data_IF_325203606572
#
_entry.id   IF_325203606572
#
_cell.length_a   1.000
_cell.length_b   1.000
_cell.length_c   1.000
_cell.angle_alpha   90.00
_cell.angle_beta   90.00
_cell.angle_gamma   90.00
#
_symmetry.space_group_name_H-M   'P 1'
#
loop_
_entity.id
_entity.type
_entity.pdbx_description
1 polymer ?
#
# COMPACT_ATOMS: atom_id res chain seq x y z
N UNK A 1 21.88 25.93 -33.28
CA UNK A 1 20.68 26.53 -32.80
C UNK A 1 19.38 25.91 -32.94
N UNK A 2 18.60 25.32 -31.81
CA UNK A 2 17.21 25.01 -31.83
C UNK A 2 16.06 25.44 -31.70
N UNK A 3 15.17 25.71 -32.05
CA UNK A 3 14.16 26.59 -32.24
C UNK A 3 13.26 26.02 -31.09
N UNK A 4 13.01 26.36 -29.91
CA UNK A 4 12.18 26.03 -28.68
C UNK A 4 10.84 26.64 -29.62
N UNK A 5 9.56 25.55 -29.42
CA UNK A 5 8.60 26.13 -29.32
C UNK A 5 7.47 25.85 -27.71
N UNK A 6 7.11 26.58 -27.36
CA UNK A 6 6.67 27.11 -26.37
C UNK A 6 4.70 26.36 -26.17
N UNK A 7 4.56 25.69 -26.10
CA UNK A 7 3.05 25.57 -26.64
C UNK A 7 2.70 25.83 -24.94
N UNK A 8 1.45 27.25 -24.79
CA UNK A 8 0.77 27.43 -23.78
C UNK A 8 -0.44 26.55 -23.55
N UNK A 9 -0.50 26.37 -22.82
CA UNK A 9 -1.78 25.41 -22.35
C UNK A 9 -3.09 26.47 -22.35
N UNK A 10 -3.88 25.91 -22.84
CA UNK A 10 -5.25 26.18 -23.49
C UNK A 10 -6.03 25.84 -21.73
N UNK A 11 -6.52 26.92 -21.17
CA UNK A 11 -7.67 27.15 -19.67
C UNK A 11 -8.60 25.67 -20.04
N UNK A 12 -9.09 25.42 -18.93
CA UNK A 12 -10.08 24.23 -19.21
C UNK A 12 -11.66 25.03 -18.71
N UNK A 13 -12.37 24.92 -19.66
CA UNK A 13 -13.68 25.82 -19.90
C UNK A 13 -14.58 24.90 -18.93
N UNK A 14 -14.61 25.86 -17.64
CA UNK A 14 -15.07 25.28 -16.59
C UNK A 14 -17.17 25.79 -17.18
N UNK A 15 -18.22 25.49 -16.20
CA UNK A 15 -19.42 24.84 -16.99
C UNK A 15 -20.34 25.71 -16.94
N UNK A 16 -21.29 25.03 -18.44
CA UNK A 16 -22.60 25.91 -18.30
C UNK A 16 -23.59 25.40 -17.58
N UNK A 17 -24.10 26.44 -16.58
CA UNK A 17 -24.97 26.06 -15.26
C UNK A 17 -26.16 25.85 -16.55
N UNK A 18 -26.45 24.92 -16.29
CA UNK A 18 -28.25 24.61 -16.49
C UNK A 18 -29.48 25.25 -15.48
N UNK A 19 -29.78 26.40 -15.97
CA UNK A 19 -30.77 26.89 -15.40
C UNK A 19 -32.40 26.36 -16.22
N UNK A 20 -32.33 25.23 -15.23
CA UNK A 20 -33.98 25.47 -15.01
C UNK A 20 -35.42 25.88 -14.83
N UNK A 21 -35.56 26.98 -15.01
CA UNK A 21 -36.61 27.52 -14.26
C UNK A 21 -37.73 26.79 -14.52
N UNK A 22 -38.57 26.00 -13.37
CA UNK A 22 -39.85 25.36 -13.45
C UNK A 22 -40.51 26.01 -12.37
N UNK A 23 -41.74 26.88 -13.33
CA UNK A 23 -42.67 27.45 -13.18
C UNK A 23 -43.29 27.17 -12.13
N UNK A 24 -43.84 27.92 -10.74
CA UNK A 24 -44.75 27.63 -10.05
C UNK A 24 -46.11 27.27 -10.92
N UNK A 25 -46.62 26.48 -9.75
CA UNK A 25 -47.94 25.57 -10.44
C UNK A 25 -48.75 25.87 -9.08
N UNK A 26 -50.02 26.99 -8.56
CA UNK A 26 -50.14 26.36 -7.87
C UNK A 26 -51.71 25.72 -7.76
N UNK A 27 -51.65 24.39 -7.07
CA UNK A 27 -52.50 23.63 -7.04
C UNK A 27 -53.17 23.71 -5.10
N UNK A 28 -54.47 24.49 -5.22
CA UNK A 28 -54.73 24.26 -3.90
C UNK A 28 -55.86 23.37 -3.71
N UNK A 29 -55.00 22.22 -2.88
CA UNK A 29 -55.29 20.80 -3.03
C UNK A 29 -55.52 21.04 -1.25
N UNK A 30 -56.91 20.24 -0.62
CA UNK A 30 -57.12 20.36 0.72
C UNK A 30 -57.04 19.12 1.28
N UNK A 31 -55.44 18.16 1.11
CA UNK A 31 -55.35 16.59 1.68
C UNK A 31 -53.61 17.17 2.13
N UNK A 32 -53.11 18.30 2.99
CA UNK A 32 -51.73 18.88 3.44
C UNK A 32 -51.61 17.45 4.27
N UNK A 33 -51.60 17.06 5.04
CA UNK A 33 -50.44 16.25 5.99
C UNK A 33 -49.94 15.23 5.55
N UNK A 34 -50.72 14.40 4.55
CA UNK A 34 -49.97 12.81 4.39
C UNK A 34 -48.53 13.06 3.61
N UNK A 35 -48.67 14.31 2.92
CA UNK A 35 -47.49 14.40 1.92
C UNK A 35 -46.34 15.17 2.58
N UNK A 36 -46.05 15.59 3.67
CA UNK A 36 -45.30 15.80 4.95
C UNK A 36 -44.80 15.05 5.29
N UNK A 37 -45.05 14.06 5.68
CA UNK A 37 -44.38 12.92 6.43
C UNK A 37 -43.82 12.19 5.64
N UNK A 38 -44.12 12.12 4.55
CA UNK A 38 -43.41 11.22 3.74
C UNK A 38 -42.36 11.73 3.03
N UNK A 39 -41.87 13.36 2.87
CA UNK A 39 -40.59 14.14 3.10
C UNK A 39 -39.81 13.98 4.43
N UNK A 40 -40.58 13.51 5.16
CA UNK A 40 -39.47 14.19 6.71
C UNK A 40 -39.10 12.51 6.91
N UNK A 41 -39.92 11.45 6.32
CA UNK A 41 -39.44 10.08 6.74
C UNK A 41 -38.22 9.43 5.46
N UNK A 42 -38.18 10.49 4.37
CA UNK A 42 -37.28 9.92 3.48
C UNK A 42 -35.71 10.63 3.72
N UNK A 43 -35.91 11.99 4.55
CA UNK A 43 -35.26 12.69 4.99
C UNK A 43 -34.05 12.11 5.95
N UNK A 44 -35.04 11.16 7.61
CA UNK A 44 -34.44 10.39 8.02
C UNK A 44 -33.83 9.24 7.70
N UNK A 45 -34.03 8.94 7.02
CA UNK A 45 -33.38 7.34 6.39
C UNK A 45 -32.76 7.35 5.21
N UNK A 46 -32.44 9.24 4.71
CA UNK A 46 -31.35 9.60 4.29
C UNK A 46 -30.30 9.64 5.45
N UNK A 47 -30.57 10.27 6.77
CA UNK A 47 -29.57 10.90 7.51
C UNK A 47 -29.28 9.47 7.92
N UNK A 48 -30.09 8.45 8.31
CA UNK A 48 -29.08 7.47 9.13
C UNK A 48 -28.53 6.57 7.89
N UNK A 49 -28.51 6.39 6.97
CA UNK A 49 -27.46 5.87 6.02
C UNK A 49 -26.18 6.56 6.34
N UNK A 50 -25.97 8.32 6.73
CA UNK A 50 -24.97 9.26 6.49
C UNK A 50 -24.31 8.65 8.15
N UNK A 51 -24.61 8.00 8.90
CA UNK A 51 -24.48 7.83 10.55
C UNK A 51 -23.23 6.50 10.53
N UNK A 52 -23.18 5.54 9.19
CA UNK A 52 -22.65 4.54 10.13
C UNK A 52 -21.03 4.02 9.06
N UNK A 53 -20.52 5.34 8.42
CA UNK A 53 -19.11 5.47 7.67
C UNK A 53 -17.94 5.89 8.49
N UNK A 54 -18.16 5.62 9.79
CA UNK A 54 -16.42 5.68 10.86
C UNK A 54 -15.87 4.43 10.95
N UNK A 55 -15.07 4.48 10.04
CA UNK A 55 -13.78 3.87 10.36
C UNK A 55 -13.00 3.60 11.40
N UNK A 56 -13.70 2.20 11.73
CA UNK A 56 -12.72 1.85 12.83
C UNK A 56 -11.33 2.15 12.99
N UNK A 57 -10.69 2.72 14.28
CA UNK A 57 -9.39 3.03 14.50
C UNK A 57 -8.38 1.65 14.38
N UNK A 58 -7.35 1.76 13.39
CA UNK A 58 -6.71 0.41 13.35
C UNK A 58 -5.87 0.10 14.69
N UNK A 59 -6.20 -1.32 15.23
CA UNK A 59 -5.27 -1.74 16.18
C UNK A 59 -4.19 -2.78 16.36
N UNK A 60 -3.09 -2.82 17.46
CA UNK A 60 -2.28 -3.20 17.41
C UNK A 60 -2.68 -4.37 18.10
N UNK A 61 -2.12 -6.10 17.27
CA UNK A 61 -2.28 -6.84 17.94
C UNK A 61 -1.00 -7.63 18.78
N UNK A 62 -0.14 -7.15 17.73
CA UNK A 62 1.23 -7.53 17.86
C UNK A 62 2.01 -6.85 17.26
N UNK A 63 3.53 -6.59 18.29
CA UNK A 63 4.44 -6.20 17.95
C UNK A 63 6.18 -6.38 18.43
N UNK A 64 7.50 -6.73 17.72
CA UNK A 64 8.48 -6.96 18.32
C UNK A 64 9.01 -6.29 17.62
N UNK A 65 9.91 -5.90 18.71
CA UNK A 65 11.01 -4.46 18.52
C UNK A 65 12.27 -4.90 18.35
N UNK A 66 12.24 -5.76 18.92
CA UNK A 66 14.24 -6.65 19.18
C UNK A 66 14.44 -7.03 17.52
N UNK A 67 15.61 -7.05 17.39
CA UNK A 67 16.09 -7.38 15.98
C UNK A 67 16.52 -8.74 15.96
N UNK A 68 16.35 -9.24 14.87
CA UNK A 68 16.63 -11.09 14.61
C UNK A 68 17.70 -10.94 14.46
N UNK A 69 18.63 -12.24 14.85
CA UNK A 69 19.94 -12.78 14.27
C UNK A 69 19.88 -12.50 12.78
N UNK A 70 21.05 -12.55 11.88
CA UNK A 70 21.10 -12.72 10.37
C UNK A 70 21.50 -14.01 10.09
N UNK A 71 20.29 -14.71 9.48
CA UNK A 71 20.99 -15.89 8.32
C UNK A 71 22.20 -15.63 7.58
N UNK A 72 22.87 -16.84 7.50
CA UNK A 72 23.79 -17.26 7.03
C UNK A 72 24.08 -16.62 5.44
N UNK A 73 25.35 -16.65 5.15
CA UNK A 73 25.08 -16.40 3.45
C UNK A 73 25.08 -17.68 2.91
N UNK A 74 23.63 -17.56 1.59
CA UNK A 74 23.04 -18.21 0.62
C UNK A 74 22.14 -19.09 1.75
N UNK A 75 21.76 -19.01 2.78
CA UNK A 75 20.67 -19.59 3.01
C UNK A 75 19.25 -19.00 2.99
N UNK A 76 18.47 -19.63 3.13
CA UNK A 76 16.58 -19.05 2.78
C UNK A 76 16.68 -17.93 4.14
N UNK A 77 16.33 -17.14 3.47
CA UNK A 77 15.78 -15.47 4.30
C UNK A 77 14.94 -16.09 4.65
N UNK A 78 14.62 -15.16 6.66
CA UNK A 78 13.59 -15.91 7.41
C UNK A 78 12.96 -14.40 7.79
N UNK A 79 11.36 -14.49 7.21
CA UNK A 79 10.68 -13.00 7.34
C UNK A 79 9.88 -13.66 8.36
N UNK A 80 10.20 -13.06 9.94
CA UNK A 80 9.76 -12.75 11.29
C UNK A 80 8.93 -11.74 10.77
N UNK A 81 7.25 -12.29 11.67
CA UNK A 81 6.49 -11.22 12.00
C UNK A 81 7.37 -10.06 12.96
N UNK A 82 7.28 -8.96 12.47
CA UNK A 82 7.08 -8.22 13.97
C UNK A 82 6.38 -6.69 13.91
N UNK A 83 5.32 -7.05 13.21
CA UNK A 83 3.96 -6.29 13.49
C UNK A 83 2.77 -6.18 13.02
N UNK A 84 1.73 -6.77 13.61
CA UNK A 84 0.07 -7.18 13.47
C UNK A 84 -0.90 -5.86 13.62
N UNK A 85 -1.76 -5.59 12.63
CA UNK A 85 -2.64 -4.51 12.94
C UNK A 85 -3.76 -5.20 12.39
N UNK A 86 -4.62 -5.00 13.36
CA UNK A 86 -6.42 -4.92 12.49
C UNK A 86 -6.75 -3.57 12.63
N UNK A 87 -8.41 -3.61 11.39
CA UNK A 87 -9.14 -2.27 10.67
C UNK A 87 -7.32 -1.55 10.20
N UNK A 88 -6.29 -2.42 9.37
CA UNK A 88 -5.47 -1.10 8.82
C UNK A 88 -5.69 -1.28 7.33
N UNK A 89 -4.84 -0.70 6.33
CA UNK A 89 -4.45 -1.14 5.06
C UNK A 89 -3.27 -0.60 4.90
N UNK A 90 -2.71 -0.73 3.62
CA UNK A 90 -1.49 0.05 2.87
C UNK A 90 -1.57 1.07 2.71
N UNK A 91 -0.70 2.05 2.66
CA UNK A 91 -0.59 3.88 2.09
C UNK A 91 -0.27 3.67 0.51
N UNK A 92 -1.15 2.80 0.00
CA UNK A 92 -0.50 3.35 -1.75
C UNK A 92 0.22 4.20 -2.13
N UNK A 93 -0.66 5.42 -1.66
CA UNK A 93 0.19 6.72 -1.98
C UNK A 93 1.30 6.82 -2.04
N UNK A 94 1.97 6.17 -1.04
CA UNK A 94 3.58 6.03 -0.57
C UNK A 94 4.27 5.01 -1.49
N UNK A 95 3.69 3.90 -1.87
CA UNK A 95 3.99 2.30 -2.12
C UNK A 95 4.07 2.73 -3.37
N UNK A 96 3.69 3.83 -4.44
CA UNK A 96 3.44 3.29 -5.72
C UNK A 96 4.40 4.13 -6.14
N UNK A 97 5.00 5.25 -5.28
CA UNK A 97 6.01 6.27 -6.02
C UNK A 97 6.90 7.02 -4.53
N UNK A 98 7.63 5.67 -4.19
CA UNK A 98 8.51 5.62 -2.83
C UNK A 98 10.06 6.77 -3.26
N UNK A 99 10.02 6.78 -4.38
CA UNK A 99 11.01 7.95 -4.72
C UNK A 99 10.36 9.19 -4.91
N UNK A 100 9.39 10.04 -5.58
CA UNK A 100 8.79 10.97 -5.32
C UNK A 100 8.36 11.07 -3.74
N UNK A 101 7.51 10.46 -2.73
CA UNK A 101 7.57 10.76 -1.33
C UNK A 101 8.64 11.32 -0.62
N UNK A 102 9.59 10.61 -0.80
CA UNK A 102 10.60 10.31 0.02
C UNK A 102 12.26 10.63 -0.40
N UNK A 103 12.51 11.38 -1.93
CA UNK A 103 13.52 11.81 -2.19
C UNK A 103 14.73 10.28 -2.71
N UNK A 104 15.10 11.07 -3.85
CA UNK A 104 16.42 9.92 -4.03
C UNK A 104 17.47 9.90 -3.19
N UNK A 105 17.80 10.92 -2.40
CA UNK A 105 18.71 11.18 -1.52
C UNK A 105 18.42 11.20 -0.07
N UNK A 106 17.42 10.91 0.60
CA UNK A 106 17.32 10.76 1.80
C UNK A 106 17.82 9.34 2.48
N UNK A 107 18.21 10.02 4.17
CA UNK A 107 18.49 9.03 4.59
C UNK A 107 17.40 8.03 5.00
N UNK A 108 18.18 6.36 4.72
CA UNK A 108 17.13 4.94 5.25
C UNK A 108 16.27 4.98 6.16
N UNK A 109 16.48 5.67 6.88
CA UNK A 109 15.17 5.53 8.19
C UNK A 109 13.64 6.44 7.83
N UNK A 110 13.43 7.28 6.79
CA UNK A 110 12.70 7.73 6.51
C UNK A 110 11.67 7.17 5.23
N UNK A 111 12.33 5.59 4.69
CA UNK A 111 12.46 5.23 3.57
C UNK A 111 11.29 3.80 4.54
N UNK A 112 11.32 3.23 5.13
CA UNK A 112 10.32 2.57 6.08
C UNK A 112 9.15 2.77 6.52
N UNK A 113 8.83 4.47 6.74
CA UNK A 113 7.72 4.72 6.90
C UNK A 113 6.66 4.73 5.86
N UNK A 114 7.44 4.41 4.53
CA UNK A 114 6.72 4.27 3.25
C UNK A 114 5.56 2.72 3.46
N UNK A 115 6.19 2.09 4.13
CA UNK A 115 5.08 0.80 4.64
C UNK A 115 4.47 0.67 5.85
N UNK A 116 4.40 2.29 6.68
CA UNK A 116 3.83 1.96 7.64
C UNK A 116 2.20 2.00 7.30
N UNK A 117 1.16 1.36 7.89
CA UNK A 117 -0.47 1.27 7.77
C UNK A 117 -1.27 2.44 7.70
N UNK A 118 -2.04 3.00 7.55
CA UNK A 118 -3.72 3.69 7.51
C UNK A 118 -4.70 3.01 8.00
N UNK A 119 -5.09 3.53 8.76
CA UNK A 119 -6.50 3.33 9.20
C UNK A 119 -7.24 2.89 8.06
N UNK A 120 -7.99 1.31 8.22
CA UNK A 120 -8.88 -0.17 7.13
C UNK A 120 -9.76 -0.52 7.60
N UNK A 121 -10.04 -1.93 6.62
CA UNK A 121 -10.68 -2.35 6.82
C UNK A 121 -9.99 -4.09 7.14
N UNK A 122 -9.05 -3.89 6.58
CA UNK A 122 -8.19 -5.34 6.50
C UNK A 122 -6.88 -5.75 7.65
N UNK A 123 -6.64 -6.65 8.14
CA UNK A 123 -5.18 -6.92 8.61
C UNK A 123 -4.35 -6.91 7.73
N UNK A 124 -3.11 -6.10 8.54
CA UNK A 124 -2.05 -5.85 8.24
C UNK A 124 -0.65 -6.76 9.26
N UNK A 125 0.11 -7.13 8.10
CA UNK A 125 1.43 -7.99 8.96
C UNK A 125 2.38 -7.60 8.13
N UNK A 126 3.51 -6.78 9.19
CA UNK A 126 4.84 -6.36 8.52
C UNK A 126 5.89 -7.54 9.30
N UNK A 127 7.01 -8.24 7.81
CA UNK A 127 7.83 -9.02 8.00
C UNK A 127 9.35 -8.59 7.90
N UNK A 128 10.40 -9.14 8.53
CA UNK A 128 11.40 -8.87 8.58
C UNK A 128 12.52 -9.71 8.13
N UNK A 129 13.09 -10.01 7.30
CA UNK A 129 14.31 -11.14 6.80
C UNK A 129 15.53 -9.72 7.24
N UNK A 130 16.38 -10.67 8.38
CA UNK A 130 17.68 -10.78 8.97
C UNK A 130 18.60 -10.80 7.73
N UNK A 131 19.93 -11.13 6.75
CA UNK A 131 20.32 -11.93 6.33
C UNK A 131 21.76 -11.55 5.88
N UNK A 132 22.98 -12.20 5.68
CA UNK A 132 23.89 -12.03 5.43
C UNK A 132 23.84 -12.12 3.50
N UNK A 133 24.47 -11.12 2.85
CA UNK A 133 24.32 -10.78 1.80
C UNK A 133 25.98 -10.22 0.84
N UNK A 134 26.11 -10.24 -0.03
CA UNK A 134 27.56 -9.58 -0.52
C UNK A 134 27.35 -7.89 -0.92
N UNK A 135 28.46 -7.24 -0.55
CA UNK A 135 27.95 -5.57 -0.57
C UNK A 135 29.22 -5.49 -1.84
N UNK A 136 28.39 -4.50 -3.04
CA UNK A 136 29.50 -3.95 -3.72
C UNK A 136 30.44 -2.84 -3.19
N UNK A 137 31.32 -2.87 -3.99
CA UNK A 137 32.59 -1.89 -3.11
C UNK A 137 33.18 -1.24 -4.19
N UNK A 138 32.66 -1.21 -5.31
CA UNK A 138 33.43 -0.54 -6.31
C UNK A 138 34.81 -1.07 -6.80
N UNK A 139 34.69 -2.42 -6.90
CA UNK A 139 36.19 -2.61 -7.25
C UNK A 139 37.03 -3.18 -6.04
N UNK A 140 36.84 -2.57 -5.01
CA UNK A 140 37.73 -3.55 -3.65
C UNK A 140 37.00 -4.99 -3.36
N UNK A 141 37.96 -5.65 -2.74
CA UNK A 141 37.40 -7.16 -2.46
C UNK A 141 35.73 -7.39 -1.79
N UNK A 142 34.89 -8.10 -2.23
CA UNK A 142 33.50 -8.25 -1.79
C UNK A 142 33.58 -8.24 -0.66
N UNK A 143 32.70 -7.66 0.16
CA UNK A 143 32.49 -7.76 2.04
C UNK A 143 30.87 -8.34 2.11
N UNK A 144 31.17 -9.17 3.28
CA UNK A 144 30.04 -10.04 3.41
C UNK A 144 29.14 -9.29 4.47
N UNK A 145 28.01 -8.31 4.35
CA UNK A 145 27.18 -7.31 5.61
C UNK A 145 25.89 -8.04 5.38
N UNK A 146 25.23 -7.17 6.86
CA UNK A 146 24.12 -7.51 7.21
C UNK A 146 22.97 -6.84 6.49
N UNK A 147 21.83 -7.58 6.05
CA UNK A 147 20.75 -6.96 4.82
C UNK A 147 19.49 -6.83 5.65
N UNK A 148 18.57 -6.02 5.49
CA UNK A 148 17.19 -6.28 5.79
C UNK A 148 16.18 -6.39 4.82
N UNK A 149 15.46 -7.26 4.54
CA UNK A 149 14.23 -6.94 3.65
C UNK A 149 12.96 -6.88 4.89
N UNK A 150 11.75 -5.99 4.47
CA UNK A 150 10.49 -5.52 4.69
C UNK A 150 9.90 -6.60 3.47
N UNK A 151 8.93 -7.16 3.93
CA UNK A 151 7.82 -7.63 3.70
C UNK A 151 6.56 -7.18 4.32
N UNK A 152 5.60 -6.72 3.75
CA UNK A 152 4.37 -6.07 4.43
C UNK A 152 3.31 -7.08 3.85
N UNK A 153 2.22 -7.48 4.44
CA UNK A 153 1.13 -8.37 3.96
C UNK A 153 -0.23 -7.97 4.14
N UNK A 154 -1.23 -7.74 3.34
CA UNK A 154 -2.80 -7.43 3.31
C UNK A 154 -3.54 -8.30 3.47
N UNK A 155 -4.24 -9.05 4.36
CA UNK A 155 -5.25 -10.25 4.46
C UNK A 155 -7.00 -9.18 4.94
N UNK A 156 -7.40 -10.34 4.55
CA UNK A 156 -8.96 -10.30 4.54
C UNK A 156 -8.75 -11.12 6.46
N UNK A 157 -10.04 -10.68 6.66
CA UNK A 157 -10.95 -11.88 7.86
C UNK A 157 -10.75 -13.05 7.64
N UNK A 158 -10.09 -14.09 7.05
CA UNK A 158 -10.27 -14.88 6.16
C UNK A 158 -8.29 -15.46 6.50
N UNK A 159 -7.48 -14.69 6.29
CA UNK A 159 -6.56 -14.75 6.45
C UNK A 159 -5.59 -14.88 4.68
N UNK A 160 -6.84 -15.00 4.00
CA UNK A 160 -7.01 -14.67 2.10
C UNK A 160 -5.64 -13.14 2.22
N UNK A 161 -5.04 -13.82 1.25
CA UNK A 161 -3.73 -12.22 0.86
C UNK A 161 -4.11 -11.99 -0.34
N UNK A 162 -5.14 -9.95 -0.16
CA UNK A 162 -5.58 -9.72 -0.78
C UNK A 162 -4.26 -8.35 -1.76
N UNK A 163 -3.06 -8.33 -1.10
CA UNK A 163 -1.87 -7.80 -1.51
C UNK A 163 -0.59 -7.98 -0.62
N UNK A 164 0.36 -7.71 -1.08
CA UNK A 164 1.97 -7.93 -0.16
C UNK A 164 3.29 -7.28 -1.40
N UNK A 165 3.91 -6.72 -0.75
CA UNK A 165 5.09 -5.97 -1.40
C UNK A 165 5.98 -6.50 -0.34
N UNK A 166 7.28 -6.01 -0.59
CA UNK A 166 8.62 -6.97 -0.58
C UNK A 166 9.80 -5.79 -0.95
N UNK A 167 10.51 -5.33 -0.15
CA UNK A 167 11.67 -4.03 -0.52
C UNK A 167 12.62 -4.59 0.12
N UNK A 168 13.91 -4.63 -0.03
CA UNK A 168 15.36 -4.24 0.48
C UNK A 168 15.74 -2.90 1.02
N UNK A 169 15.94 -3.11 2.59
CA UNK A 169 16.18 -1.77 2.77
C UNK A 169 17.33 -0.95 3.00
N UNK A 170 18.45 -1.72 2.93
CA UNK A 170 20.07 -0.90 2.91
C UNK A 170 20.35 -0.78 1.62
N UNK A 171 19.84 -1.00 0.39
CA UNK A 171 20.03 -1.02 -0.77
C UNK A 171 19.37 0.66 -1.48
N UNK A 172 20.97 1.06 -1.77
CA UNK A 172 20.98 2.95 -1.64
C UNK A 172 21.24 3.21 -2.56
N UNK A 173 20.94 2.94 -4.10
CA UNK A 173 21.40 3.50 -5.14
C UNK A 173 19.81 3.46 -5.90
N UNK A 174 19.60 4.86 -6.21
CA UNK A 174 18.50 5.16 -6.38
C UNK A 174 18.46 5.12 -7.95
N UNK A 175 16.76 4.72 -8.73
CA UNK A 175 15.85 5.08 -8.07
C UNK A 175 15.57 4.34 -7.22
N UNK A 176 15.23 3.91 -5.72
CA UNK A 176 14.59 3.39 -5.03
C UNK A 176 13.55 2.51 -5.38
N UNK A 177 12.43 2.22 -6.32
CA UNK A 177 11.32 2.36 -6.76
C UNK A 177 12.03 1.01 -7.33
N UNK A 178 12.83 0.70 -7.78
CA UNK A 178 13.16 -0.27 -8.76
C UNK A 178 13.36 -1.68 -7.75
N UNK A 179 14.01 -1.55 -6.63
CA UNK A 179 13.43 -3.07 -5.35
C UNK A 179 12.34 -3.18 -4.63
N UNK A 180 11.16 -2.07 -5.15
CA UNK A 180 9.87 -2.96 -4.71
C UNK A 180 9.00 -3.99 -5.39
N UNK A 181 8.38 -5.10 -5.05
CA UNK A 181 8.34 -5.88 -5.14
C UNK A 181 6.58 -5.74 -5.23
N UNK A 182 5.57 -6.48 -5.96
CA UNK A 182 4.70 -6.74 -5.39
C UNK A 182 4.10 -8.31 -5.73
N UNK A 183 3.25 -8.71 -4.47
CA UNK A 183 2.78 -9.78 -4.88
C UNK A 183 1.81 -10.23 -6.03
N UNK A 184 2.17 -11.40 -6.98
CA UNK A 184 0.75 -11.31 -8.10
C UNK A 184 0.13 -12.55 -8.26
N UNK A 185 0.26 -13.58 -6.85
CA UNK A 185 -0.36 -14.34 -6.76
C UNK A 185 -1.83 -14.20 -6.26
N UNK A 186 -2.41 -14.95 -6.29
CA UNK A 186 -4.36 -15.01 -6.12
C UNK A 186 -4.78 -16.07 -5.55
N UNK A 187 -6.11 -15.78 -4.80
CA UNK A 187 -6.42 -17.13 -3.80
C UNK A 187 -5.20 -17.59 -2.30
N UNK A 188 -3.98 -16.97 -2.31
CA UNK A 188 -3.30 -17.31 -1.06
C UNK A 188 -3.57 -17.03 0.19
N UNK A 189 -3.58 -18.40 0.78
CA UNK A 189 -3.37 -17.98 2.62
C UNK A 189 -2.55 -17.65 3.41
N UNK A 190 -2.48 -16.61 4.38
CA UNK A 190 -1.05 -16.25 4.84
C UNK A 190 -1.30 -17.51 6.58
N UNK A 191 -0.49 -18.39 6.08
CA UNK A 191 -0.13 -19.45 6.77
C UNK A 191 1.05 -19.27 7.53
N UNK A 192 1.76 -19.74 9.01
CA UNK A 192 2.92 -19.85 9.29
C UNK A 192 4.09 -21.10 8.14
N UNK A 193 4.91 -20.82 7.82
CA UNK A 193 6.33 -20.95 7.11
C UNK A 193 5.56 -20.96 5.52
N UNK A 194 4.90 -20.32 5.43
CA UNK A 194 4.27 -19.79 3.95
C UNK A 194 5.90 -19.25 3.13
N UNK A 195 6.09 -20.56 2.38
CA UNK A 195 7.08 -19.81 1.11
C UNK A 195 6.96 -18.88 0.40
N UNK A 196 8.06 -17.82 0.17
CA UNK A 196 7.76 -16.62 0.23
C UNK A 196 7.83 -16.21 -1.83
N UNK A 197 8.12 -17.34 -2.24
CA UNK A 197 8.02 -17.62 -4.02
C UNK A 197 6.42 -18.15 -4.06
N UNK A 198 6.12 -18.02 -2.98
CA UNK A 198 4.18 -18.35 -3.66
C UNK A 198 3.73 -17.08 -3.81
N UNK A 199 4.04 -16.03 -3.55
CA UNK A 199 3.90 -14.66 -3.69
C UNK A 199 4.03 -14.47 -5.32
N UNK A 200 4.83 -14.92 -5.49
CA UNK A 200 4.94 -14.62 -7.18
C UNK A 200 5.28 -13.27 -7.22
N UNK A 201 6.26 -12.42 -6.66
CA UNK A 201 6.24 -11.20 -6.40
C UNK A 201 7.28 -10.65 -7.64
N UNK A 202 6.72 -9.58 -8.26
CA UNK A 202 7.07 -8.95 -9.38
C UNK A 202 7.21 -7.52 -9.37
N UNK A 203 8.05 -6.80 -9.49
CA UNK A 203 8.64 -5.42 -9.55
C UNK A 203 7.64 -4.53 -9.89
N UNK A 204 7.26 -3.36 -8.99
CA UNK A 204 6.43 -2.55 -9.31
C UNK A 204 6.33 -1.37 -10.23
N UNK A 205 8.25 -1.68 -10.66
CA UNK A 205 8.46 -0.44 -12.04
C UNK A 205 9.95 -1.41 -12.48
N UNK A 206 10.16 -1.49 -13.53
CA UNK A 206 10.93 -2.08 -14.16
C UNK A 206 10.65 -1.25 -15.75
N UNK A 207 12.67 -1.42 -16.18
CA UNK A 207 12.61 -0.62 -17.56
C UNK A 207 12.68 -2.39 -18.83
N UNK A 208 12.47 -3.07 -18.22
CA UNK A 208 13.03 -4.30 -19.01
C UNK A 208 11.80 -5.75 -18.54
N UNK A 209 10.62 -5.89 -19.32
CA UNK A 209 10.04 -7.34 -19.56
C UNK A 209 10.13 -8.38 -18.56
N UNK A 210 11.96 -8.95 -18.76
CA UNK A 210 12.56 -9.63 -18.65
C UNK A 210 13.31 -9.78 -17.27
N UNK A 211 12.92 -8.40 -16.53
CA UNK A 211 13.71 -8.88 -15.09
C UNK A 211 12.44 -8.30 -14.20
N UNK A 212 10.91 -8.63 -14.55
CA UNK A 212 9.84 -8.51 -14.06
C UNK A 212 9.74 -9.32 -12.78
N UNK A 213 10.15 -10.43 -12.16
CA UNK A 213 10.08 -11.69 -11.45
C UNK A 213 10.87 -11.97 -10.41
N UNK A 214 10.77 -12.02 -9.10
CA UNK A 214 11.74 -11.70 -8.13
C UNK A 214 12.36 -13.24 -7.83
N UNK A 215 13.51 -13.40 -7.75
CA UNK A 215 14.16 -14.72 -7.71
C UNK A 215 14.37 -14.93 -6.35
N UNK A 216 13.75 -14.52 -5.48
CA UNK A 216 13.88 -14.52 -4.02
C UNK A 216 13.24 -15.14 -3.19
N UNK A 217 14.12 -16.19 -2.26
CA UNK A 217 13.82 -17.59 -1.97
C UNK A 217 13.65 -16.86 -0.50
N UNK A 218 12.44 -17.62 0.83
CA UNK A 218 12.74 -17.85 1.81
C UNK A 218 11.11 -18.26 2.45
N UNK A 219 11.13 -18.38 4.25
CA UNK A 219 9.89 -18.64 4.72
C UNK A 219 9.58 -17.95 5.62
N UNK A 220 8.08 -17.56 5.30
CA UNK A 220 7.41 -16.42 6.07
C UNK A 220 6.93 -17.44 7.74
N UNK A 221 7.36 -16.20 8.79
CA UNK A 221 7.20 -17.05 10.02
C UNK A 221 6.33 -16.22 10.77
N UNK A 222 5.24 -16.77 11.46
CA UNK A 222 3.65 -15.67 11.98
C UNK A 222 4.62 -16.25 13.36
N UNK A 223 5.18 -16.86 14.33
CA UNK A 223 5.86 -16.81 15.54
C UNK A 223 7.50 -17.42 16.01
#
# INVERSE_FOLDING_TARGET
MKKVRIFNPQPPLAPKALVMILNNKNENSSNQPIMKLYKLITISLILSFLVSCKSKQKEIVHEIKTEDKATGLNEPKIYKLKKQLINADFDYSKLDDIDNNYGLFHKPKKRISAFEPKNGKYNYYQFIATFKGSSYNGGAPTSIKEFKDILIIKTNNENQIIDAYQYTLEWSEPPFQYDVYKASAKHLKLTDHLMLESLQLKRTYSRNENDTLSNEKGIIKLQ
#
